data_IF_012695308503
#
_entry.id   IF_012695308503
#
_cell.length_a   1.000
_cell.length_b   1.000
_cell.length_c   1.000
_cell.angle_alpha   90.00
_cell.angle_beta   90.00
_cell.angle_gamma   90.00
#
_symmetry.space_group_name_H-M   'P 1'
#
loop_
_entity.id
_entity.type
_entity.pdbx_description
1 polymer ?
#
# COMPACT_ATOMS: atom_id res chain seq x y z
N UNK A 1 6.41 -48.13 -11.86
CA UNK A 1 7.81 -47.68 -12.65
C UNK A 1 6.66 -45.78 -13.18
N UNK A 2 7.71 -45.13 -13.18
CA UNK A 2 7.21 -43.83 -13.57
C UNK A 2 6.43 -42.91 -12.48
N UNK A 3 6.83 -42.60 -11.48
CA UNK A 3 6.52 -41.11 -11.02
C UNK A 3 6.68 -39.95 -11.88
N UNK A 4 5.94 -39.60 -12.30
CA UNK A 4 5.66 -38.07 -12.98
C UNK A 4 5.64 -37.33 -11.74
N UNK A 5 6.81 -36.39 -11.56
CA UNK A 5 7.23 -35.64 -10.90
C UNK A 5 7.06 -34.25 -11.45
N UNK A 6 5.71 -33.84 -11.38
CA UNK A 6 5.34 -32.43 -12.25
C UNK A 6 5.28 -31.17 -11.82
N UNK A 7 6.63 -30.95 -10.50
CA UNK A 7 7.05 -29.30 -10.08
C UNK A 7 6.74 -28.75 -11.27
N UNK A 8 5.31 -28.02 -11.35
CA UNK A 8 5.37 -26.83 -11.42
C UNK A 8 6.21 -25.50 -11.26
N UNK A 9 7.13 -25.15 -12.24
CA UNK A 9 7.72 -23.94 -12.04
C UNK A 9 7.05 -22.96 -12.40
N UNK A 10 6.75 -21.98 -10.98
CA UNK A 10 6.41 -20.95 -11.18
C UNK A 10 7.58 -19.62 -11.70
N UNK A 11 7.69 -19.96 -13.03
CA UNK A 11 8.48 -18.71 -13.86
C UNK A 11 8.56 -17.64 -12.93
N UNK A 12 9.19 -17.18 -12.23
CA UNK A 12 9.32 -16.08 -11.72
C UNK A 12 9.44 -14.88 -13.03
N UNK A 13 8.87 -14.04 -13.59
CA UNK A 13 9.42 -13.43 -14.79
C UNK A 13 9.97 -12.08 -13.98
N UNK A 14 10.95 -11.70 -14.84
CA UNK A 14 11.72 -10.60 -14.34
C UNK A 14 11.56 -8.97 -14.50
N UNK A 15 10.48 -9.30 -15.29
CA UNK A 15 9.40 -7.96 -15.94
C UNK A 15 8.77 -7.37 -14.62
N UNK A 16 8.48 -8.39 -13.83
CA UNK A 16 7.45 -8.00 -12.55
C UNK A 16 8.24 -7.46 -11.47
N UNK A 17 9.66 -7.08 -11.31
CA UNK A 17 10.43 -6.40 -10.77
C UNK A 17 10.45 -4.78 -11.28
N UNK A 18 10.23 -4.75 -12.30
CA UNK A 18 10.50 -3.15 -13.41
C UNK A 18 8.98 -2.46 -13.54
N UNK A 19 9.42 -2.14 -12.02
CA UNK A 19 8.39 -0.49 -12.06
C UNK A 19 6.40 -1.14 -12.34
N UNK A 20 6.24 -2.06 -10.92
CA UNK A 20 4.77 -1.78 -10.74
C UNK A 20 4.32 0.02 -10.56
N UNK A 21 3.18 0.22 -11.16
CA UNK A 21 3.06 1.54 -11.40
C UNK A 21 2.49 1.74 -9.64
N UNK A 22 3.68 2.57 -8.91
CA UNK A 22 2.91 2.90 -7.50
C UNK A 22 1.36 3.32 -7.76
N UNK A 23 0.49 2.70 -6.90
CA UNK A 23 -0.83 2.74 -7.14
C UNK A 23 -0.67 4.12 -5.85
N UNK A 24 -1.78 4.98 -6.12
CA UNK A 24 -2.44 6.35 -5.47
C UNK A 24 -3.68 6.19 -5.22
N UNK A 25 -3.37 5.93 -4.00
CA UNK A 25 -4.83 5.31 -3.09
C UNK A 25 -5.55 6.86 -2.92
N UNK A 26 -6.77 7.24 -3.05
CA UNK A 26 -6.99 8.42 -2.98
C UNK A 26 -7.96 8.06 -1.13
N UNK A 27 -8.67 9.46 -0.94
CA UNK A 27 -8.80 9.18 0.43
C UNK A 27 -10.18 8.74 0.70
N UNK A 28 -11.01 7.87 -0.18
CA UNK A 28 -12.11 7.31 0.74
C UNK A 28 -11.40 5.89 0.14
N UNK A 29 -10.29 5.20 -0.38
CA UNK A 29 -9.80 4.11 -0.47
C UNK A 29 -8.93 3.68 0.61
N UNK A 30 -8.46 5.17 1.23
CA UNK A 30 -7.23 4.96 2.60
C UNK A 30 -7.95 4.95 3.86
N UNK A 31 -9.04 5.55 3.69
CA UNK A 31 -10.45 5.32 4.33
C UNK A 31 -11.12 3.78 5.12
N UNK A 32 -10.87 3.15 3.65
CA UNK A 32 -11.53 1.76 3.68
C UNK A 32 -10.20 0.63 4.01
N UNK A 33 -8.72 1.04 3.45
CA UNK A 33 -7.53 0.31 4.06
C UNK A 33 -7.61 0.59 5.44
N UNK A 34 -7.45 2.11 5.80
CA UNK A 34 -6.80 1.66 7.33
C UNK A 34 -7.77 1.79 8.26
N UNK A 35 -9.30 2.06 7.86
CA UNK A 35 -10.50 1.68 8.35
C UNK A 35 -11.03 3.44 9.35
N UNK A 36 -9.76 4.30 9.08
CA UNK A 36 -9.47 5.48 9.93
C UNK A 36 -10.53 6.47 9.02
N UNK A 37 -11.36 7.74 9.43
CA UNK A 37 -11.91 8.01 8.84
C UNK A 37 -10.73 9.51 8.82
N UNK A 38 -10.98 10.60 7.79
CA UNK A 38 -10.33 11.61 7.49
C UNK A 38 -9.92 12.18 8.40
N UNK A 39 -10.56 12.91 9.12
CA UNK A 39 -10.31 13.49 10.65
C UNK A 39 -9.00 12.47 11.44
N UNK A 40 -8.91 11.63 11.46
CA UNK A 40 -8.06 10.93 12.07
C UNK A 40 -6.75 10.80 11.34
N UNK A 41 -7.01 10.68 10.08
CA UNK A 41 -6.14 10.86 9.05
C UNK A 41 -5.46 12.13 8.81
N UNK A 42 -5.53 13.69 9.34
CA UNK A 42 -5.31 14.45 9.29
C UNK A 42 -4.51 14.71 10.69
N UNK A 43 -4.98 14.50 11.42
CA UNK A 43 -4.75 13.80 12.80
C UNK A 43 -2.72 13.21 12.69
N UNK A 44 -3.24 12.18 12.37
CA UNK A 44 -1.86 11.20 12.34
C UNK A 44 -1.09 12.17 11.11
N UNK A 45 -1.09 12.55 10.32
CA UNK A 45 -0.74 13.86 9.35
C UNK A 45 0.35 14.67 9.88
N UNK A 46 -0.53 15.44 11.03
CA UNK A 46 -0.15 16.57 12.33
C UNK A 46 1.07 15.71 12.90
N UNK A 47 -0.09 14.74 13.87
CA UNK A 47 0.91 14.01 14.60
C UNK A 47 2.53 13.38 14.08
N UNK A 48 3.08 13.07 12.70
CA UNK A 48 4.07 12.56 12.09
C UNK A 48 3.91 11.03 12.16
N UNK A 49 2.37 10.38 12.54
CA UNK A 49 1.93 9.38 12.93
C UNK A 49 1.09 8.53 11.37
N UNK A 50 1.20 9.49 10.44
CA UNK A 50 0.88 8.78 9.37
C UNK A 50 1.03 9.58 7.83
N UNK A 51 1.34 8.52 7.30
CA UNK A 51 2.41 8.88 5.57
C UNK A 51 1.64 10.45 5.14
N UNK A 52 2.31 11.36 4.48
CA UNK A 52 2.29 12.36 3.96
C UNK A 52 1.18 12.57 2.80
N UNK A 53 0.32 13.39 2.42
CA UNK A 53 -0.78 12.76 1.66
C UNK A 53 0.42 13.70 0.15
N UNK A 54 0.41 12.93 -1.34
CA UNK A 54 0.69 13.34 -2.51
C UNK A 54 -0.39 14.59 -2.89
N UNK A 55 -0.29 15.56 -3.47
CA UNK A 55 -1.17 16.48 -4.03
C UNK A 55 -1.05 16.38 -5.41
N UNK A 56 -2.05 15.62 -6.54
CA UNK A 56 -2.26 15.61 -7.49
C UNK A 56 -2.69 16.80 -8.43
N UNK A 57 -3.67 17.08 -7.38
CA UNK A 57 -3.99 18.33 -7.75
C UNK A 57 -4.33 19.60 -6.60
N UNK A 58 -5.29 20.99 -6.95
CA UNK A 58 -5.77 21.83 -6.41
C UNK A 58 -6.63 21.29 -5.26
N UNK A 59 -7.78 19.99 -5.78
CA UNK A 59 -8.74 19.97 -5.42
C UNK A 59 -8.20 17.91 -4.72
N UNK A 60 -7.31 17.58 -5.41
CA UNK A 60 -7.37 15.83 -5.45
C UNK A 60 -6.04 15.86 -4.96
N UNK A 61 -5.90 15.08 -3.57
CA UNK A 61 -4.67 14.26 -2.87
C UNK A 61 -4.77 12.67 -2.79
N UNK A 62 -4.06 11.96 -2.89
CA UNK A 62 -3.92 10.77 -2.67
C UNK A 62 -2.35 10.40 -1.81
N UNK A 63 -2.39 8.88 -1.71
CA UNK A 63 -1.17 8.35 -0.98
C UNK A 63 -0.90 7.41 -1.68
N UNK A 64 0.77 7.20 -1.71
CA UNK A 64 1.11 6.21 -2.32
C UNK A 64 0.59 4.86 -1.43
N UNK A 65 0.21 3.26 -2.33
CA UNK A 65 -0.29 2.00 -1.61
C UNK A 65 1.46 1.87 -0.46
N UNK A 66 2.55 1.38 -1.42
CA UNK A 66 3.58 1.60 -0.57
C UNK A 66 3.43 2.14 1.12
N UNK A 67 3.26 3.37 1.38
CA UNK A 67 3.82 4.30 2.26
C UNK A 67 2.75 3.94 3.22
N UNK A 68 1.13 3.24 3.12
CA UNK A 68 -0.05 3.17 3.67
C UNK A 68 0.68 1.14 3.65
N UNK A 69 0.90 0.64 2.84
CA UNK A 69 1.62 -0.62 3.39
C UNK A 69 2.41 -0.20 5.01
N UNK A 70 3.52 0.21 4.41
CA UNK A 70 4.55 0.00 5.09
C UNK A 70 4.20 0.42 6.73
N UNK A 71 3.25 1.88 6.62
CA UNK A 71 2.05 2.08 8.03
C UNK A 71 1.59 0.73 8.72
N UNK A 72 1.15 0.34 7.96
CA UNK A 72 -0.15 -0.48 8.65
C UNK A 72 0.84 -1.88 8.78
N UNK A 73 2.27 -2.26 8.36
CA UNK A 73 3.66 -3.15 9.11
C UNK A 73 3.81 -2.56 10.09
N UNK A 74 4.26 -1.17 10.26
CA UNK A 74 5.07 0.06 11.30
C UNK A 74 3.61 -1.14 12.30
N UNK A 75 2.55 -0.40 12.58
CA UNK A 75 1.18 -0.66 13.15
C UNK A 75 1.17 -1.82 14.04
N UNK A 76 1.14 -3.03 12.90
CA UNK A 76 1.02 -4.49 13.16
C UNK A 76 1.99 -4.89 14.46
N UNK A 77 3.25 -4.65 14.09
CA UNK A 77 4.56 -4.62 15.16
C UNK A 77 3.97 -4.33 16.46
N UNK A 78 3.38 -2.90 16.24
CA UNK A 78 3.26 -2.45 17.92
C UNK A 78 2.39 -2.87 18.57
N UNK A 79 1.10 -3.82 18.01
CA UNK A 79 0.45 -4.79 18.70
C UNK A 79 0.64 -5.70 19.44
#
# INVERSE_FOLDING_TARGET
MSIHLGAQQVQANPNELRGKPELLLRLPEVERLTGLKKSSLYAGMKAGTFPACIRLSVRAVAWRESDIAVWQSQRQLAQ
#
